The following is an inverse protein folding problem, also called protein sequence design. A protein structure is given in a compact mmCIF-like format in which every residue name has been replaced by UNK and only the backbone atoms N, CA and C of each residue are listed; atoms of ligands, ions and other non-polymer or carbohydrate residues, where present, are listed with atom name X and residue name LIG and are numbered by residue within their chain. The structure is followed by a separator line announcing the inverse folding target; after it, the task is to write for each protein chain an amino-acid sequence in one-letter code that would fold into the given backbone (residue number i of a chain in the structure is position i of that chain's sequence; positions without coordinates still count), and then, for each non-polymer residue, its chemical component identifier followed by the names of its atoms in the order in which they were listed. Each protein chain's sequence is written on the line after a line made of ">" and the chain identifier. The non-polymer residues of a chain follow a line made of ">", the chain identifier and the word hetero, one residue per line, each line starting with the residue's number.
data_IF_991638141029
#
_entry.id   IF_991638141029
#
_cell.length_a   1.000
_cell.length_b   1.000
_cell.length_c   1.000
_cell.angle_alpha   90.00
_cell.angle_beta   90.00
_cell.angle_gamma   90.00
#
_symmetry.space_group_name_H-M   'P 1'
#
loop_
_entity.id
_entity.type
_entity.pdbx_description
1 polymer ?
#
# COMPACT_ATOMS: atom_id res chain seq x y z
N UNK A 1 17.56 -20.76 -1.85
CA UNK A 1 17.57 -19.18 -2.39
C UNK A 1 16.39 -17.97 -1.59
N UNK A 2 16.77 -16.92 -1.60
CA UNK A 2 15.60 -15.94 -0.74
C UNK A 2 14.49 -15.44 -1.63
N UNK A 3 13.65 -16.08 -1.46
CA UNK A 3 12.24 -15.77 -2.17
C UNK A 3 11.65 -14.43 -1.99
N UNK A 4 12.63 -13.80 -2.46
CA UNK A 4 12.00 -12.14 -2.00
C UNK A 4 10.56 -12.01 -2.51
N UNK A 5 10.00 -11.27 -2.20
CA UNK A 5 8.42 -11.15 -2.78
C UNK A 5 8.87 -9.82 -3.61
N UNK A 6 7.94 -10.08 -4.82
CA UNK A 6 7.75 -9.39 -5.69
C UNK A 6 7.07 -8.50 -5.50
N UNK A 7 7.19 -6.72 -5.77
CA UNK A 7 6.38 -5.90 -5.77
C UNK A 7 6.17 -5.00 -6.62
N UNK A 8 4.78 -4.81 -7.75
CA UNK A 8 4.77 -3.70 -8.74
C UNK A 8 4.51 -1.97 -7.98
N UNK A 9 5.55 -1.93 -8.38
CA UNK A 9 5.12 -0.26 -7.64
C UNK A 9 5.11 0.83 -8.92
N UNK A 10 3.45 1.20 -8.90
CA UNK A 10 2.75 2.31 -9.99
C UNK A 10 3.22 3.57 -9.30
N UNK A 11 3.66 4.43 -10.00
CA UNK A 11 4.27 5.64 -9.72
C UNK A 11 4.64 6.92 -10.53
N UNK A 12 4.37 7.75 -9.99
CA UNK A 12 4.36 9.04 -11.24
C UNK A 12 5.58 10.24 -10.43
N UNK A 13 5.72 10.30 -9.10
CA UNK A 13 7.04 10.53 -8.93
C UNK A 13 8.07 9.97 -8.75
N UNK A 14 9.74 9.90 -9.15
CA UNK A 14 10.94 9.36 -9.32
C UNK A 14 11.13 9.27 -7.56
N UNK A 15 10.69 10.30 -6.97
CA UNK A 15 11.22 9.92 -5.50
C UNK A 15 10.44 9.03 -4.55
N UNK A 16 9.20 8.32 -4.62
CA UNK A 16 8.74 7.20 -4.41
C UNK A 16 9.53 6.09 -4.22
N UNK A 17 10.09 5.47 -5.53
CA UNK A 17 11.00 4.58 -5.42
C UNK A 17 12.24 4.27 -4.88
N UNK A 18 12.74 5.49 -4.59
CA UNK A 18 13.91 5.88 -3.70
C UNK A 18 13.50 5.63 -2.22
N UNK A 19 12.12 6.33 -1.72
CA UNK A 19 11.81 6.02 -0.40
C UNK A 19 11.31 4.47 -0.09
N UNK A 20 10.81 3.84 -1.00
CA UNK A 20 10.71 3.01 -0.77
C UNK A 20 11.43 1.87 -1.00
N UNK A 21 12.65 1.95 -1.35
CA UNK A 21 13.82 0.91 -1.69
C UNK A 21 14.64 1.39 -0.21
N UNK A 22 14.40 2.26 0.24
CA UNK A 22 15.43 2.75 1.34
C UNK A 22 14.33 1.97 2.71
N UNK A 23 13.53 1.63 2.49
CA UNK A 23 11.83 0.77 3.32
C UNK A 23 12.29 -0.50 3.25
N UNK A 24 12.94 -1.05 2.12
CA UNK A 24 12.22 -2.37 1.58
C UNK A 24 12.81 -3.41 2.00
N UNK A 25 13.81 -3.58 3.37
CA UNK A 25 14.26 -4.60 4.14
C UNK A 25 14.07 -6.20 3.16
N UNK A 26 14.50 -6.07 1.96
CA UNK A 26 14.32 -7.31 1.39
C UNK A 26 13.55 -7.47 0.08
N UNK A 27 12.61 -6.68 -0.20
CA UNK A 27 11.74 -6.40 -1.17
C UNK A 27 12.07 -6.25 -2.29
N UNK A 28 11.42 -6.98 -3.36
CA UNK A 28 12.25 -6.61 -4.53
C UNK A 28 11.14 -5.85 -5.32
N UNK A 29 11.38 -4.15 -5.71
CA UNK A 29 10.71 -3.86 -6.86
C UNK A 29 10.59 -3.11 -7.84
N UNK A 30 8.54 -3.84 -8.56
CA UNK A 30 9.35 -3.55 -10.19
C UNK A 30 8.52 -2.05 -10.45
N UNK A 31 9.22 -1.33 -10.69
CA UNK A 31 8.79 -0.21 -11.44
C UNK A 31 8.21 0.23 -12.68
N UNK A 32 6.67 0.66 -12.74
CA UNK A 32 5.48 0.71 -13.68
C UNK A 32 5.06 1.94 -14.05
N UNK A 33 5.73 2.75 -14.64
CA UNK A 33 5.10 4.33 -15.10
C UNK A 33 4.46 4.85 -15.25
N UNK A 34 3.58 4.09 -16.70
CA UNK A 34 2.27 3.84 -17.22
C UNK A 34 1.76 2.90 -16.60
N UNK A 35 0.70 3.61 -15.95
CA UNK A 35 -0.38 3.18 -14.90
C UNK A 35 -1.39 1.81 -15.95
N UNK A 36 -1.56 2.60 -17.08
CA UNK A 36 -2.34 1.70 -17.95
C UNK A 36 -2.11 0.45 -18.60
N UNK A 37 -0.84 0.15 -18.17
CA UNK A 37 -0.10 -1.43 -18.12
C UNK A 37 -0.17 -2.15 -16.93
N UNK A 38 -0.83 -1.43 -15.56
CA UNK A 38 -0.69 -1.93 -14.64
C UNK A 38 -1.09 -3.72 -14.79
N UNK A 39 -2.51 -3.68 -15.03
CA UNK A 39 -3.25 -5.09 -15.39
C UNK A 39 -2.75 -5.79 -16.04
N UNK A 40 -2.06 -5.34 -17.39
CA UNK A 40 -1.18 -6.35 -17.88
C UNK A 40 0.44 -6.79 -17.39
N UNK A 41 0.78 -5.94 -16.87
CA UNK A 41 1.99 -6.30 -15.92
C UNK A 41 1.45 -7.26 -14.97
N UNK A 42 0.38 -7.34 -14.12
CA UNK A 42 0.22 -8.27 -12.96
C UNK A 42 -0.16 -9.51 -13.62
N UNK A 43 -1.16 -9.66 -15.08
CA UNK A 43 -1.29 -10.82 -15.68
C UNK A 43 0.18 -11.60 -16.30
N UNK A 44 1.15 -10.42 -16.10
CA UNK A 44 2.26 -11.82 -17.16
C UNK A 44 3.64 -11.94 -16.02
N UNK A 45 3.16 -11.04 -14.84
CA UNK A 45 3.95 -11.32 -13.58
C UNK A 45 3.25 -12.65 -12.26
N UNK A 46 2.75 -13.55 -12.09
CA UNK A 46 1.92 -14.25 -11.70
C UNK A 46 2.45 -14.35 -10.14
N UNK A 47 3.67 -13.94 -10.10
CA UNK A 47 4.17 -14.17 -8.88
C UNK A 47 4.53 -12.99 -8.29
N UNK A 48 3.95 -11.93 -8.11
CA UNK A 48 3.71 -10.56 -7.50
C UNK A 48 3.08 -10.88 -6.43
N UNK A 49 3.52 -10.20 -5.56
CA UNK A 49 2.93 -10.34 -4.09
C UNK A 49 1.78 -9.63 -3.96
N UNK A 50 2.56 -8.15 -4.15
CA UNK A 50 1.47 -6.96 -4.02
C UNK A 50 1.71 -5.86 -4.95
N UNK A 51 0.64 -4.73 -5.14
CA UNK A 51 0.93 -3.43 -6.27
C UNK A 51 0.84 -2.59 -5.01
N UNK A 52 1.64 -1.50 -5.29
CA UNK A 52 1.79 0.03 -4.84
C UNK A 52 1.73 0.99 -5.60
N UNK A 53 0.10 1.75 -5.71
CA UNK A 53 0.07 2.66 -6.02
C UNK A 53 0.24 3.85 -5.50
N UNK A 54 1.43 4.69 -6.16
CA UNK A 54 1.31 6.05 -5.78
C UNK A 54 -0.22 7.07 -5.80
N UNK A 55 -0.44 7.59 -4.46
CA UNK A 55 -1.68 8.57 -4.75
C UNK A 55 -1.11 10.21 -4.82
N UNK A 56 -1.14 10.58 -6.25
CA UNK A 56 -0.60 11.96 -6.51
C UNK A 56 -1.81 12.83 -6.15
N UNK A 57 -1.73 14.15 -5.58
CA UNK A 57 -3.03 15.09 -4.78
C UNK A 57 -3.64 15.65 -6.70
N UNK A 58 -3.41 15.74 -7.26
CA UNK A 58 -3.91 15.61 -8.89
C UNK A 58 -4.75 14.58 -9.62
N UNK A 59 -4.79 13.54 -9.17
CA UNK A 59 -4.99 12.49 -9.94
C UNK A 59 -6.24 11.47 -9.11
N UNK A 60 -7.05 11.06 -9.48
CA UNK A 60 -7.98 10.16 -8.83
C UNK A 60 -7.67 8.94 -9.61
N UNK A 61 -6.84 8.43 -10.69
CA UNK A 61 -6.50 7.36 -11.21
C UNK A 61 -5.93 6.26 -10.75
N UNK A 62 -5.13 6.67 -9.41
CA UNK A 62 -4.60 5.52 -8.37
C UNK A 62 -5.57 4.87 -8.01
N UNK A 63 -7.21 5.16 -7.50
CA UNK A 63 -7.99 4.78 -7.45
C UNK A 63 -8.69 3.93 -8.73
N UNK A 64 -8.80 4.14 -9.72
CA UNK A 64 -9.09 3.81 -10.87
C UNK A 64 -8.08 2.10 -11.32
N UNK A 65 -6.90 2.48 -11.20
CA UNK A 65 -6.03 1.54 -11.10
C UNK A 65 -6.04 0.50 -10.50
N UNK A 66 -6.34 0.61 -9.14
CA UNK A 66 -6.33 -0.31 -7.92
C UNK A 66 -7.98 -1.21 -8.43
N UNK A 67 -8.77 -0.57 -9.00
CA UNK A 67 -10.43 -1.16 -8.66
C UNK A 67 -10.25 -2.14 -10.51
N UNK A 68 -9.14 -1.47 -10.96
CA UNK A 68 -8.83 -2.38 -12.41
C UNK A 68 -8.08 -4.16 -11.90
N UNK A 69 -7.29 -3.60 -11.12
CA UNK A 69 -6.32 -4.49 -11.15
C UNK A 69 -7.22 -5.25 -9.91
N UNK A 70 -8.56 -5.04 -8.81
CA UNK A 70 -9.10 -5.79 -8.15
C UNK A 70 -10.49 -6.64 -9.06
N UNK A 71 -10.44 -6.53 -10.20
CA UNK A 71 -10.97 -6.91 -11.60
C UNK A 71 -10.04 -8.42 -12.17
N UNK A 72 -8.76 -7.79 -12.59
CA UNK A 72 -7.83 -8.14 -13.36
C UNK A 72 -7.41 -9.54 -12.28
N UNK A 73 -6.54 -9.23 -11.12
CA UNK A 73 -5.96 -10.24 -10.40
C UNK A 73 -6.67 -10.09 -8.90
N UNK A 74 -7.69 -10.25 -8.35
CA UNK A 74 -8.39 -10.14 -7.07
C UNK A 74 -7.89 -10.60 -6.15
N UNK A 75 -6.76 -11.48 -6.36
CA UNK A 75 -5.63 -12.28 -5.38
C UNK A 75 -4.37 -11.68 -5.02
N UNK A 76 -3.84 -10.23 -6.19
CA UNK A 76 -3.17 -9.67 -5.53
C UNK A 76 -3.43 -8.23 -5.12
N UNK A 77 -2.62 -8.48 -3.67
CA UNK A 77 -2.10 -7.09 -2.45
C UNK A 77 -2.23 -5.63 -2.79
N UNK A 78 -3.61 -5.03 -2.81
CA UNK A 78 -3.75 -3.91 -3.52
C UNK A 78 -3.10 -2.67 -2.17
N UNK A 79 -2.16 -2.05 -2.59
CA UNK A 79 -1.92 -0.84 -1.38
C UNK A 79 -1.59 0.43 -2.07
N UNK A 80 -2.67 1.10 -1.38
CA UNK A 80 -2.25 3.25 -1.56
C UNK A 80 -0.89 3.16 -0.86
N UNK A 81 -0.32 3.89 -1.60
CA UNK A 81 0.51 4.88 -0.80
C UNK A 81 -0.02 6.21 -0.76
N UNK A 82 0.04 7.23 0.53
CA UNK A 82 -0.89 8.14 0.23
C UNK A 82 0.47 9.50 1.14
N UNK A 83 0.26 10.36 0.89
CA UNK A 83 0.59 11.46 1.29
C UNK A 83 -0.34 12.44 2.56
N UNK A 84 -1.69 11.44 2.89
CA UNK A 84 -2.31 12.34 3.83
C UNK A 84 -3.48 12.96 3.50
N UNK A 85 -3.54 13.67 2.32
CA UNK A 85 -4.47 15.03 1.30
C UNK A 85 -6.10 14.34 1.22
N UNK A 86 -6.27 13.44 0.87
CA UNK A 86 -7.76 13.21 0.51
C UNK A 86 -7.96 11.80 1.32
N UNK A 87 -8.60 11.69 2.11
CA UNK A 87 -8.72 10.66 3.21
C UNK A 87 -10.17 9.98 2.40
N UNK A 88 -10.76 10.69 1.63
CA UNK A 88 -12.22 10.37 1.19
C UNK A 88 -11.92 9.35 0.02
N UNK A 89 -11.29 9.19 -0.84
CA UNK A 89 -10.63 8.40 -1.88
C UNK A 89 -10.03 7.17 -1.24
N UNK A 90 -9.53 7.28 -0.30
CA UNK A 90 -8.74 6.04 0.41
C UNK A 90 -10.55 5.43 1.36
N UNK A 91 -10.70 5.79 1.95
CA UNK A 91 -12.00 5.76 2.75
C UNK A 91 -13.18 4.59 1.61
N UNK A 92 -13.32 5.43 0.27
CA UNK A 92 -13.88 4.88 -0.34
C UNK A 92 -13.46 3.33 -1.05
N UNK A 93 -11.88 3.14 -1.46
CA UNK A 93 -11.31 2.47 -2.08
C UNK A 93 -11.37 1.36 -0.89
N UNK A 94 -10.92 1.55 0.36
CA UNK A 94 -11.48 0.26 1.06
C UNK A 94 -12.71 -0.13 1.54
N UNK A 95 -13.84 0.70 1.55
CA UNK A 95 -15.10 0.39 1.63
C UNK A 95 -15.24 -0.56 0.20
N UNK A 96 -15.33 -0.48 -0.94
CA UNK A 96 -15.09 -1.31 -1.98
C UNK A 96 -14.26 -2.44 -2.21
N UNK A 97 -13.14 -2.45 -1.22
CA UNK A 97 -12.73 -3.56 -1.46
C UNK A 97 -10.92 -3.44 -2.52
N UNK A 98 -11.49 -2.18 -3.36
CA UNK A 98 -9.74 -1.95 -4.65
C UNK A 98 -8.90 -1.59 -3.60
N UNK A 99 -8.86 -1.09 -2.21
CA UNK A 99 -7.47 -1.18 -1.40
C UNK A 99 -7.35 -2.33 -0.89
N UNK A 100 -6.53 -3.37 -0.01
CA UNK A 100 -6.52 -4.15 1.13
C UNK A 100 -5.69 -3.06 2.17
N UNK A 101 -4.52 -2.29 1.49
CA UNK A 101 -4.01 -1.90 2.82
C UNK A 101 -3.22 -0.10 2.12
N UNK A 102 -3.73 0.96 3.32
CA UNK A 102 -2.79 1.86 2.79
C UNK A 102 -1.65 2.18 3.29
N UNK A 103 -0.14 2.26 3.29
CA UNK A 103 0.91 3.11 3.49
C UNK A 103 0.76 4.33 3.50
N UNK A 104 1.07 5.36 4.71
CA UNK A 104 1.32 6.70 4.82
C UNK A 104 3.04 7.16 4.43
N UNK A 105 3.17 8.05 4.02
CA UNK A 105 4.69 9.16 4.09
C UNK A 105 4.61 9.57 5.24
N UNK A 106 5.84 9.50 6.21
CA UNK A 106 6.65 8.61 5.69
C UNK A 106 6.78 7.43 5.79
N UNK A 107 7.67 6.55 4.66
CA UNK A 107 6.99 5.61 4.51
C UNK A 107 8.10 4.48 5.77
N UNK A 108 7.41 3.96 6.81
CA UNK A 108 7.57 2.89 7.88
C UNK A 108 8.08 1.50 7.33
N UNK A 109 8.73 0.95 7.26
CA UNK A 109 9.64 -0.17 7.02
C UNK A 109 8.37 -1.02 7.50
N UNK A 110 8.21 -1.40 8.83
CA UNK A 110 7.63 -2.28 9.53
C UNK A 110 5.86 -2.49 8.92
N UNK A 111 5.51 -1.13 8.70
CA UNK A 111 4.31 -0.56 7.72
C UNK A 111 4.32 -1.18 7.00
N UNK A 112 5.56 -1.18 5.78
CA UNK A 112 5.16 -1.63 4.71
C UNK A 112 5.49 -2.86 4.40
N UNK A 113 5.98 -3.67 5.03
CA UNK A 113 6.18 -4.88 5.15
C UNK A 113 4.73 -5.87 5.40
N UNK A 114 4.36 -5.53 6.65
CA UNK A 114 3.22 -5.54 7.55
C UNK A 114 1.85 -5.68 5.94
N UNK A 115 1.52 -4.23 5.44
CA UNK A 115 1.03 -3.93 3.78
C UNK A 115 0.75 -4.89 3.12
N UNK A 116 2.26 -5.33 2.74
CA UNK A 116 2.41 -6.23 1.96
C UNK A 116 2.38 -7.74 1.82
N UNK A 117 2.61 -8.43 3.48
CA UNK A 117 2.59 -10.31 4.03
C UNK A 117 0.78 -9.76 4.42
N UNK A 118 0.19 -8.76 4.73
CA UNK A 118 -1.33 -8.59 5.25
C UNK A 118 -1.48 -9.50 6.84
N UNK A 119 -0.31 -9.17 7.23
CA UNK A 119 -0.40 -9.44 9.04
C UNK A 119 -0.99 -8.02 9.19
N UNK A 120 -1.58 -7.79 10.12
CA UNK A 120 -2.43 -7.42 10.45
C UNK A 120 -1.15 -6.48 11.75
N UNK A 121 -0.27 -5.58 11.33
CA UNK A 121 0.35 -4.72 12.80
C UNK A 121 -0.84 -4.19 13.71
N UNK A 122 -0.39 -4.83 14.92
CA UNK A 122 -0.90 -4.06 16.09
C UNK A 122 -1.05 -2.74 15.80
N UNK A 123 -2.17 -2.22 16.03
CA UNK A 123 -1.94 -0.61 15.61
C UNK A 123 -1.28 0.32 17.02
N UNK A 124 -0.17 0.91 16.66
CA UNK A 124 0.87 1.58 17.45
C UNK A 124 -0.54 1.93 18.90
N UNK A 125 -0.15 1.71 20.05
CA UNK A 125 -1.48 2.93 21.25
C UNK A 125 -1.27 3.98 21.04
N UNK A 126 -2.84 4.57 20.43
CA UNK A 126 -2.89 6.44 20.24
C UNK A 126 -2.17 6.62 21.78
N UNK A 127 -1.01 7.88 21.76
CA UNK A 127 -0.82 8.11 23.47
C UNK A 127 -1.91 9.00 23.85
N UNK A 128 -2.40 8.27 24.81
CA UNK A 128 -3.56 8.87 25.56
C UNK A 128 -4.30 7.85 26.27
N UNK A 129 -4.66 6.83 25.53
CA UNK A 129 -5.83 5.94 25.82
C UNK A 129 -5.64 4.90 27.36
N UNK A 130 -4.04 5.01 27.84
CA UNK A 130 -3.56 3.89 28.86
C UNK A 130 -4.35 5.12 30.37
N UNK A 131 -4.03 6.25 30.27
CA UNK A 131 -4.61 7.42 31.75
C UNK A 131 -6.12 6.60 31.86
N UNK A 132 -6.65 6.13 30.91
CA UNK A 132 -8.57 6.27 31.41
C UNK A 132 -8.64 4.94 32.13
N UNK A 133 -8.33 3.84 32.05
CA UNK A 133 -8.56 2.37 32.31
C UNK A 133 -7.87 2.17 34.17
N UNK A 134 -7.20 3.15 34.60
CA UNK A 134 -6.48 3.51 36.25
C UNK A 134 -7.38 3.45 37.35
N UNK A 135 -8.40 4.71 36.69
CA UNK A 135 -9.51 4.84 37.82
C UNK A 135 -10.78 4.18 38.12
N UNK A 136 -10.85 3.31 37.55
CA UNK A 136 -12.28 2.64 38.03
C UNK A 136 -12.27 1.44 38.96
N UNK A 137 -11.37 0.71 39.40
CA UNK A 137 -10.74 -0.20 40.57
C UNK A 137 -10.28 0.58 41.74
N UNK A 138 -11.14 0.83 42.75
CA UNK A 138 -11.01 2.22 43.94
C UNK A 138 -12.54 1.56 44.48
#
# INVERSE_FOLDING_TARGET
>A
MANHSKVLVVFENPATLKELLAAAGGLEFLPLRDRRQASAFAKAYPNLTAVIVEQTAASKAFLEVLQNLQAAAPKLRRIALSDSSDLFCVIDGVHTGAINAVVYRPIDARQLHAAITGTATAAAPVPGQQRANRRVAS
#
